data_IF_705134048215
#
_entry.id   IF_705134048215
#
_cell.length_a   1.000
_cell.length_b   1.000
_cell.length_c   1.000
_cell.angle_alpha   90.00
_cell.angle_beta   90.00
_cell.angle_gamma   90.00
#
_symmetry.space_group_name_H-M   'P 1'
#
loop_
_entity.id
_entity.type
_entity.pdbx_description
1 polymer ?
#
# COMPACT_ATOMS: atom_id res chain seq x y z
N UNK A 1 -32.49 -22.29 10.89
CA UNK A 1 -31.91 -22.03 11.92
C UNK A 1 -30.14 -21.59 11.15
N UNK A 2 -30.07 -20.61 12.09
CA UNK A 2 -28.68 -19.77 11.40
C UNK A 2 -27.52 -20.17 12.19
N UNK A 3 -26.68 -21.18 11.00
CA UNK A 3 -25.41 -21.28 11.82
C UNK A 3 -24.10 -20.71 11.28
N UNK A 4 -24.46 -19.37 11.72
CA UNK A 4 -23.01 -18.76 11.73
C UNK A 4 -22.29 -19.16 12.57
N UNK A 5 -21.46 -19.65 12.61
CA UNK A 5 -20.16 -20.00 13.20
C UNK A 5 -19.12 -18.61 13.82
N UNK A 6 -19.17 -18.61 15.22
CA UNK A 6 -18.88 -17.52 15.73
C UNK A 6 -17.37 -17.23 15.52
N UNK A 7 -17.21 -15.97 14.53
CA UNK A 7 -15.46 -15.75 14.02
C UNK A 7 -14.57 -15.66 16.38
N UNK A 8 -13.96 -16.20 16.12
CA UNK A 8 -12.90 -16.20 17.60
C UNK A 8 -12.38 -15.38 16.86
N UNK A 9 -11.81 -14.13 17.05
CA UNK A 9 -10.70 -13.11 16.76
C UNK A 9 -10.09 -13.08 18.07
N UNK A 10 -8.78 -14.34 17.73
CA UNK A 10 -7.86 -14.60 18.84
C UNK A 10 -6.97 -13.01 19.00
N UNK A 11 -6.97 -12.27 18.11
CA UNK A 11 -5.52 -11.30 18.01
C UNK A 11 -6.01 -10.00 16.98
N UNK A 12 -6.38 -8.86 17.68
CA UNK A 12 -6.64 -7.67 16.74
C UNK A 12 -5.25 -6.51 16.60
N UNK A 13 -4.91 -6.68 15.39
CA UNK A 13 -3.43 -5.78 15.12
C UNK A 13 -3.72 -4.33 14.33
N UNK A 14 -3.65 -3.43 15.27
CA UNK A 14 -3.74 -2.02 14.68
C UNK A 14 -2.64 -1.55 14.24
N UNK A 15 -2.66 -1.10 13.23
CA UNK A 15 -1.66 -0.17 12.33
C UNK A 15 -1.95 1.19 13.02
N UNK A 16 -0.96 1.90 14.08
CA UNK A 16 -1.13 3.29 14.76
C UNK A 16 0.01 3.94 14.88
N UNK A 17 0.74 3.25 13.97
CA UNK A 17 2.53 3.87 13.72
C UNK A 17 2.08 5.82 13.06
N UNK A 18 1.41 5.87 11.92
CA UNK A 18 1.34 7.06 12.01
C UNK A 18 0.28 8.17 13.05
N UNK A 19 -0.28 7.85 14.38
CA UNK A 19 -1.40 8.53 15.30
C UNK A 19 0.38 8.65 16.26
N UNK A 20 0.90 7.71 16.63
CA UNK A 20 1.89 7.53 17.76
C UNK A 20 2.89 8.47 17.28
N UNK A 21 3.47 8.39 15.46
CA UNK A 21 4.27 9.44 14.90
C UNK A 21 4.01 10.76 15.10
N UNK A 22 3.08 11.38 14.48
CA UNK A 22 2.19 12.53 15.41
C UNK A 22 1.89 12.69 16.50
N UNK A 23 1.69 12.21 17.54
CA UNK A 23 1.94 12.44 18.91
C UNK A 23 3.31 13.01 19.76
N UNK A 24 4.25 11.84 19.20
CA UNK A 24 5.88 12.59 19.41
C UNK A 24 6.12 14.07 18.84
N UNK A 25 5.69 14.01 17.31
CA UNK A 25 6.10 15.07 16.81
C UNK A 25 5.11 16.26 17.67
N UNK A 26 3.91 16.03 18.34
CA UNK A 26 3.27 17.29 19.07
C UNK A 26 3.88 17.66 20.71
N UNK A 27 4.49 16.56 21.18
CA UNK A 27 5.13 16.29 22.43
C UNK A 27 6.54 17.10 21.97
N UNK A 28 7.42 16.66 21.22
CA UNK A 28 8.52 17.38 20.91
C UNK A 28 8.68 18.25 19.51
N UNK A 29 8.73 19.31 20.09
CA UNK A 29 8.59 20.53 18.85
C UNK A 29 9.55 20.05 17.74
N UNK A 30 11.11 19.67 17.95
CA UNK A 30 11.95 19.58 17.66
C UNK A 30 11.88 18.28 16.30
N UNK A 31 10.84 17.62 16.44
CA UNK A 31 10.60 16.66 15.14
C UNK A 31 9.60 16.69 14.72
N UNK A 32 8.62 17.98 14.66
CA UNK A 32 7.67 18.42 13.85
C UNK A 32 8.38 18.88 12.39
N UNK A 33 7.34 17.72 11.50
CA UNK A 33 7.27 17.79 10.13
C UNK A 33 8.87 16.98 9.31
N UNK A 34 9.36 15.88 10.50
CA UNK A 34 10.69 15.21 10.23
C UNK A 34 9.99 13.99 10.09
N UNK A 35 10.45 12.94 9.54
CA UNK A 35 9.99 11.90 9.42
C UNK A 35 10.78 10.98 10.57
N UNK A 36 9.05 10.41 11.19
CA UNK A 36 9.42 10.08 12.97
C UNK A 36 8.45 7.97 12.32
N UNK A 37 9.90 7.28 13.00
CA UNK A 37 9.96 5.87 13.16
C UNK A 37 9.16 5.54 13.97
N UNK A 38 8.33 4.49 13.86
CA UNK A 38 7.59 3.99 15.51
C UNK A 38 8.59 2.68 15.76
N UNK A 39 9.07 1.92 16.32
CA UNK A 39 10.06 0.92 16.51
C UNK A 39 8.88 0.37 18.03
N UNK A 40 8.68 -1.27 17.40
CA UNK A 40 8.53 -1.83 18.66
C UNK A 40 9.51 -3.03 19.02
N UNK A 41 10.36 -2.40 20.54
CA UNK A 41 11.21 -3.53 20.91
C UNK A 41 9.92 -4.36 21.74
N UNK A 42 11.17 -5.59 21.67
CA UNK A 42 10.79 -6.56 21.82
C UNK A 42 10.39 -7.07 23.42
N UNK A 43 10.98 -5.76 24.37
CA UNK A 43 10.73 -6.68 25.62
C UNK A 43 9.81 -6.69 26.40
N UNK A 44 8.41 -6.81 25.65
CA UNK A 44 7.30 -7.18 26.74
C UNK A 44 6.16 -8.51 25.53
N UNK A 45 6.40 -9.50 26.15
CA UNK A 45 5.54 -10.81 26.45
C UNK A 45 4.41 -10.31 27.19
N UNK A 46 3.41 -9.77 26.29
CA UNK A 46 1.69 -9.70 26.06
C UNK A 46 1.45 -9.09 27.40
N UNK A 47 1.08 -8.01 26.90
CA UNK A 47 0.85 -6.30 27.01
C UNK A 47 1.19 -5.51 26.21
N UNK A 48 0.25 -4.71 25.15
CA UNK A 48 0.82 -3.94 24.13
C UNK A 48 0.81 -2.50 24.74
N UNK A 49 0.88 -2.18 25.99
CA UNK A 49 0.27 -0.72 26.59
C UNK A 49 1.64 -0.77 27.48
N UNK A 50 3.16 -0.40 27.11
CA UNK A 50 3.49 0.76 28.14
C UNK A 50 5.10 0.37 27.07
N UNK A 51 4.97 1.64 25.76
CA UNK A 51 6.41 1.63 25.17
C UNK A 51 6.68 2.88 26.16
N UNK A 52 8.52 2.48 26.62
CA UNK A 52 9.05 3.17 27.23
C UNK A 52 9.69 3.82 26.12
N UNK A 53 9.43 4.98 25.50
CA UNK A 53 9.57 6.09 24.08
C UNK A 53 11.19 6.63 24.74
N UNK A 54 11.93 5.48 24.38
CA UNK A 54 13.42 6.65 24.00
C UNK A 54 13.00 6.85 22.54
N UNK A 55 12.68 7.19 21.80
CA UNK A 55 13.02 8.18 20.76
C UNK A 55 14.25 8.60 20.32
N UNK A 56 15.19 7.47 20.12
CA UNK A 56 16.11 7.78 19.41
C UNK A 56 15.48 8.57 18.07
N UNK A 57 15.94 9.61 18.08
CA UNK A 57 15.64 10.45 16.86
C UNK A 57 16.62 10.27 15.51
N UNK A 58 16.19 9.00 15.02
CA UNK A 58 17.06 8.48 13.63
C UNK A 58 17.00 9.35 12.50
N UNK A 59 17.70 10.10 12.79
CA UNK A 59 17.94 11.21 11.29
C UNK A 59 18.19 10.72 10.05
N UNK A 60 16.73 10.01 9.90
CA UNK A 60 16.35 9.86 8.21
C UNK A 60 16.63 10.69 7.35
N UNK A 61 17.71 10.28 5.81
CA UNK A 61 17.65 11.13 4.65
C UNK A 61 16.06 11.59 4.55
N UNK A 62 15.92 12.66 3.91
CA UNK A 62 14.81 13.33 3.69
C UNK A 62 14.13 12.33 2.53
N UNK A 63 13.28 12.05 3.06
CA UNK A 63 12.45 10.48 1.95
C UNK A 63 12.13 11.50 0.64
N UNK A 64 12.77 10.91 -0.50
CA UNK A 64 11.86 11.20 -1.57
C UNK A 64 10.75 10.42 -1.94
N UNK A 65 9.57 10.84 -2.53
CA UNK A 65 8.53 10.01 -2.83
C UNK A 65 9.16 9.64 -4.12
N UNK A 66 9.05 8.36 -4.64
CA UNK A 66 9.18 7.57 -5.65
C UNK A 66 8.24 6.75 -6.09
N UNK A 67 7.14 7.20 -5.22
CA UNK A 67 5.42 5.85 -5.35
C UNK A 67 4.18 6.26 -4.52
N UNK A 68 3.35 6.46 -6.06
CA UNK A 68 1.89 6.52 -5.43
C UNK A 68 1.14 5.73 -5.63
N UNK A 69 0.48 4.84 -4.83
CA UNK A 69 -0.04 3.94 -4.92
C UNK A 69 -1.58 4.11 -3.02
N UNK A 70 -2.67 3.06 -3.27
CA UNK A 70 -3.46 2.40 -2.71
C UNK A 70 -3.55 1.04 -2.66
N UNK A 71 -4.07 0.54 -1.25
CA UNK A 71 -4.16 -0.80 -1.04
C UNK A 71 -5.84 -0.36 -0.11
N UNK A 72 -6.48 -1.35 -0.50
CA UNK A 72 -8.02 -1.76 0.53
C UNK A 72 -8.15 -2.78 0.96
N UNK A 73 -8.64 -3.10 2.21
CA UNK A 73 -8.84 -4.36 2.63
C UNK A 73 -10.09 -4.40 2.51
N UNK A 74 -11.03 -5.76 1.87
CA UNK A 74 -12.06 -5.94 1.22
C UNK A 74 -13.04 -6.62 2.15
N UNK A 75 -14.05 -6.38 1.65
CA UNK A 75 -15.59 -6.98 3.10
C UNK A 75 -16.69 -7.05 1.80
N UNK A 76 -17.58 -8.24 2.46
CA UNK A 76 -18.69 -8.39 1.39
C UNK A 76 -18.65 -8.83 0.26
N UNK A 77 -19.35 -8.33 -0.73
CA UNK A 77 -19.59 -8.10 -2.01
C UNK A 77 -17.99 -7.94 -2.57
N UNK A 78 -17.31 -7.08 -2.38
CA UNK A 78 -16.02 -6.85 -3.05
C UNK A 78 -14.90 -7.32 -2.71
N UNK A 79 -15.03 -8.56 -1.88
CA UNK A 79 -14.14 -9.73 -0.89
C UNK A 79 -14.35 -10.66 -2.70
N UNK A 80 -15.23 -10.74 -3.13
CA UNK A 80 -15.23 -11.53 -4.84
C UNK A 80 -14.01 -11.08 -5.28
N UNK A 81 -13.58 -12.21 -6.38
CA UNK A 81 -12.09 -11.85 -7.23
C UNK A 81 -12.70 -10.77 -8.12
N UNK A 82 -13.95 -10.92 -8.57
CA UNK A 82 -14.82 -9.66 -9.39
C UNK A 82 -14.50 -8.12 -9.41
N UNK A 83 -15.42 -8.03 -7.10
CA UNK A 83 -15.49 -7.27 -6.67
C UNK A 83 -13.78 -6.31 -6.40
N UNK A 84 -13.06 -7.58 -6.15
CA UNK A 84 -11.60 -7.21 -6.13
C UNK A 84 -11.16 -6.53 -7.06
N UNK A 85 -11.06 -6.47 -8.74
CA UNK A 85 -10.81 -6.29 -9.68
C UNK A 85 -11.32 -5.08 -9.63
N UNK A 86 -12.66 -4.96 -9.37
CA UNK A 86 -13.31 -3.63 -9.80
C UNK A 86 -12.84 -2.38 -8.63
N UNK A 87 -12.56 -2.91 -7.65
CA UNK A 87 -11.73 -1.59 -6.48
C UNK A 87 -10.27 -1.54 -6.89
N UNK A 88 -9.55 -2.78 -7.46
CA UNK A 88 -8.11 -2.21 -7.94
C UNK A 88 -8.34 -0.91 -8.81
N UNK A 89 -9.45 -1.33 -10.21
CA UNK A 89 -9.12 -0.25 -11.03
C UNK A 89 -9.52 0.83 -10.18
N UNK A 90 -10.48 1.02 -9.44
CA UNK A 90 -10.84 2.44 -8.79
C UNK A 90 -9.37 2.83 -8.46
N UNK A 91 -9.18 2.36 -7.36
CA UNK A 91 -7.83 2.10 -6.70
C UNK A 91 -6.77 2.99 -7.49
N UNK A 92 -6.70 2.45 -8.48
CA UNK A 92 -5.53 3.02 -9.55
C UNK A 92 -5.85 4.10 -10.20
N UNK A 93 -7.27 4.71 -10.86
CA UNK A 93 -7.99 5.51 -11.25
C UNK A 93 -7.80 6.80 -9.83
N UNK A 94 -7.50 6.07 -9.01
CA UNK A 94 -7.23 7.27 -7.82
C UNK A 94 -6.09 7.56 -7.81
N UNK A 95 -4.90 6.81 -7.69
CA UNK A 95 -3.48 6.77 -7.88
C UNK A 95 -3.41 7.87 -9.14
N UNK A 96 -3.44 7.26 -10.52
CA UNK A 96 -3.39 7.80 -11.19
C UNK A 96 -3.52 9.77 -11.90
N UNK A 97 -5.02 9.91 -10.92
CA UNK A 97 -5.06 11.20 -10.95
C UNK A 97 -4.21 12.10 -9.45
N UNK A 98 -4.16 11.12 -8.97
CA UNK A 98 -3.33 11.69 -8.18
C UNK A 98 -1.47 12.17 -8.89
N UNK A 99 -1.27 11.36 -9.22
CA UNK A 99 0.09 11.67 -10.03
C UNK A 99 0.39 12.33 -11.27
N UNK A 100 -0.93 13.13 -11.87
CA UNK A 100 -1.28 13.74 -12.83
C UNK A 100 -1.29 15.16 -11.90
N UNK A 101 -2.17 15.81 -11.04
CA UNK A 101 -2.07 16.57 -10.28
C UNK A 101 -0.65 17.14 -9.69
N UNK A 102 0.50 15.63 -9.34
CA UNK A 102 1.71 16.32 -9.20
C UNK A 102 2.78 16.40 -10.07
N UNK A 103 1.92 16.16 -11.03
CA UNK A 103 3.08 16.49 -12.36
C UNK A 103 3.97 15.26 -12.67
N UNK A 104 4.10 14.11 -12.08
CA UNK A 104 4.75 13.20 -11.99
C UNK A 104 3.82 12.05 -13.41
N UNK A 105 4.50 11.31 -13.74
CA UNK A 105 4.75 10.03 -14.58
C UNK A 105 4.77 8.41 -14.75
N UNK A 106 4.14 7.82 -14.40
CA UNK A 106 4.19 6.61 -14.06
C UNK A 106 5.10 6.12 -15.33
N UNK A 107 5.88 5.05 -14.35
CA UNK A 107 7.20 4.16 -14.89
C UNK A 107 7.42 3.06 -14.66
N UNK A 108 6.44 2.42 -13.84
CA UNK A 108 5.47 0.97 -13.57
C UNK A 108 5.01 0.77 -12.82
N UNK A 109 3.86 -0.03 -12.94
CA UNK A 109 2.43 -0.58 -12.28
C UNK A 109 2.79 -1.65 -11.32
N UNK A 110 2.46 -1.79 -10.44
CA UNK A 110 2.52 -3.19 -9.26
C UNK A 110 0.75 -3.29 -8.77
N UNK A 111 0.37 -4.24 -8.58
CA UNK A 111 -1.00 -4.77 -8.14
C UNK A 111 -0.57 -6.00 -7.62
N UNK A 112 -1.32 -5.73 -6.22
CA UNK A 112 -1.28 -7.28 -5.09
C UNK A 112 -2.43 -7.35 -4.96
N UNK A 113 -2.68 -8.29 -4.45
CA UNK A 113 -3.79 -9.28 -3.93
C UNK A 113 -3.00 -10.13 -2.57
N UNK A 114 -4.40 -10.01 -2.15
CA UNK A 114 -4.44 -11.20 -0.40
C UNK A 114 -5.29 -11.81 -0.38
N UNK A 115 -5.13 -13.35 -0.41
CA UNK A 115 -5.78 -14.73 -0.09
C UNK A 115 -6.73 -14.38 1.30
N UNK A 116 -7.57 -15.17 1.19
CA UNK A 116 -8.06 -15.39 2.53
C UNK A 116 -7.58 -16.60 3.45
N UNK A 117 -6.83 -17.73 2.42
CA UNK A 117 -6.13 -18.78 2.64
C UNK A 117 -4.99 -18.88 1.74
N UNK A 118 -3.86 -19.57 2.25
CA UNK A 118 -3.02 -19.62 1.48
C UNK A 118 -2.61 -20.22 0.12
N UNK A 119 -2.75 -19.82 -0.86
CA UNK A 119 -1.94 -20.47 -2.37
C UNK A 119 -0.89 -20.84 -2.50
N UNK A 120 0.15 -21.61 -3.18
CA UNK A 120 1.21 -22.19 -3.29
C UNK A 120 1.89 -21.34 -1.80
N UNK A 121 1.29 -21.75 -0.62
CA UNK A 121 2.25 -21.68 0.25
C UNK A 121 2.47 -19.82 0.78
N UNK A 122 1.80 -19.18 -0.49
CA UNK A 122 1.81 -17.30 0.14
C UNK A 122 0.46 -17.09 0.16
N UNK A 123 0.07 -16.14 0.51
CA UNK A 123 -1.18 -15.31 1.32
C UNK A 123 -1.30 -14.12 0.02
N UNK A 124 -0.13 -13.47 -0.04
CA UNK A 124 -0.44 -11.76 -0.75
C UNK A 124 0.40 -12.65 -2.14
N UNK A 125 -0.13 -12.28 -3.17
CA UNK A 125 0.13 -12.63 -4.62
C UNK A 125 0.67 -11.19 -5.16
N UNK A 126 1.67 -10.29 -6.07
CA UNK A 126 1.53 -9.61 -6.50
C UNK A 126 2.29 -9.25 -7.94
N UNK A 127 1.93 -8.49 -8.96
CA UNK A 127 2.26 -8.36 -10.75
C UNK A 127 2.78 -7.09 -10.49
N UNK A 128 3.77 -7.04 -10.70
CA UNK A 128 4.24 -5.80 -11.76
C UNK A 128 5.00 -5.28 -13.47
N UNK A 129 5.04 -4.36 -13.80
CA UNK A 129 5.47 -4.35 -14.95
C UNK A 129 5.95 -2.90 -14.97
N UNK A 130 7.43 -2.81 -15.82
CA UNK A 130 7.99 -1.05 -16.25
C UNK A 130 6.89 -1.03 -17.34
N UNK A 131 6.72 0.45 -17.57
CA UNK A 131 6.26 1.07 -18.31
C UNK A 131 7.19 2.31 -19.12
N UNK A 132 6.59 2.50 -20.13
CA UNK A 132 7.22 4.02 -21.14
C UNK A 132 6.22 4.80 -20.32
N UNK A 133 7.60 6.56 -19.83
CA UNK A 133 6.61 7.44 -19.08
C UNK A 133 5.09 7.63 -19.46
N UNK A 134 3.72 7.73 -18.29
CA UNK A 134 2.91 7.79 -19.00
C UNK A 134 2.25 8.75 -17.58
N UNK A 135 1.39 9.48 -18.49
CA UNK A 135 -0.47 9.88 -17.20
C UNK A 135 -1.79 9.09 -18.12
N UNK A 136 -1.30 8.42 -18.72
CA UNK A 136 -3.17 7.63 -19.53
C UNK A 136 -3.56 6.62 -18.43
N UNK A 137 -4.78 7.33 -18.33
CA UNK A 137 -5.48 6.37 -17.53
C UNK A 137 -5.81 5.18 -17.84
N UNK A 138 -5.94 5.27 -19.62
CA UNK A 138 -7.20 4.04 -19.78
C UNK A 138 -5.61 3.02 -20.47
N UNK A 139 -4.56 3.65 -20.76
CA UNK A 139 -3.05 3.20 -21.17
C UNK A 139 -2.97 1.95 -19.64
N UNK A 140 -2.92 2.61 -18.65
CA UNK A 140 -2.76 1.97 -17.12
C UNK A 140 -4.16 0.75 -16.90
N UNK A 141 -4.97 1.38 -17.51
CA UNK A 141 -6.06 0.37 -16.98
C UNK A 141 -6.19 -0.95 -17.96
N UNK A 142 -5.67 -0.77 -19.13
CA UNK A 142 -5.54 -2.12 -20.06
C UNK A 142 -3.51 -3.06 -19.33
N UNK A 143 -3.26 -2.00 -18.69
CA UNK A 143 -2.22 -2.87 -18.04
C UNK A 143 -2.42 -3.50 -17.31
N UNK A 144 -3.23 -2.89 -15.89
CA UNK A 144 -4.06 -3.57 -14.98
C UNK A 144 -4.50 -4.97 -15.66
N UNK A 145 -5.25 -4.86 -16.31
CA UNK A 145 -6.21 -6.34 -17.16
C UNK A 145 -5.41 -7.13 -17.18
N UNK A 146 -4.05 -6.77 -17.78
CA UNK A 146 -3.37 -7.71 -18.39
C UNK A 146 -2.40 -8.35 -17.33
N UNK A 147 -1.81 -7.61 -15.80
CA UNK A 147 -1.44 -7.71 -14.73
C UNK A 147 -2.23 -8.55 -14.40
N UNK A 148 -3.79 -8.46 -14.01
CA UNK A 148 -4.84 -9.21 -13.03
C UNK A 148 -4.59 -10.47 -14.31
N UNK A 149 -5.23 -11.12 -15.14
CA UNK A 149 -4.97 -12.23 -15.64
C UNK A 149 -4.13 -12.81 -15.67
N UNK A 150 -2.86 -12.59 -15.20
CA UNK A 150 -1.21 -13.59 -14.91
C UNK A 150 -1.18 -13.98 -13.25
N UNK A 151 -1.84 -13.03 -12.63
CA UNK A 151 -1.73 -13.38 -10.88
C UNK A 151 -2.80 -14.43 -10.55
N UNK A 152 -2.05 -15.71 -9.99
CA UNK A 152 -2.77 -16.97 -9.59
C UNK A 152 -4.14 -16.62 -9.26
N UNK A 153 -5.15 -17.64 -9.97
CA UNK A 153 -6.08 -17.88 -9.91
C UNK A 153 -6.46 -17.56 -8.37
N UNK A 154 -8.11 -16.17 -8.26
CA UNK A 154 -7.79 -15.92 -7.09
C UNK A 154 -8.95 -16.59 -6.34
N UNK A 155 -9.11 -17.33 -5.24
CA UNK A 155 -10.03 -17.89 -4.83
C UNK A 155 -11.55 -17.09 -4.35
N UNK A 156 -12.42 -17.85 -4.11
CA UNK A 156 -13.45 -17.13 -4.07
C UNK A 156 -13.52 -15.91 -2.89
N UNK A 157 -12.14 -15.63 -2.68
CA UNK A 157 -12.09 -14.64 -1.23
C UNK A 157 -11.12 -14.18 -1.28
N UNK A 158 -11.56 -13.08 -1.48
CA UNK A 158 -9.88 -12.00 -1.59
C UNK A 158 -10.19 -11.01 -0.14
N UNK A 159 -9.45 -10.67 0.50
CA UNK A 159 -8.79 -9.60 1.72
C UNK A 159 -8.34 -8.58 1.49
N UNK A 160 -7.50 -8.20 0.77
CA UNK A 160 -7.20 -7.10 0.35
C UNK A 160 -6.49 -7.13 -1.06
N UNK A 161 -6.69 -5.95 -1.76
CA UNK A 161 -6.02 -5.36 -3.37
C UNK A 161 -5.54 -4.24 -3.15
N UNK A 162 -4.95 -4.30 -3.71
CA UNK A 162 -3.99 -2.84 -4.18
C UNK A 162 -3.12 -2.40 -5.27
N UNK A 163 -2.89 -1.21 -6.00
CA UNK A 163 -2.27 -0.58 -7.02
C UNK A 163 -1.98 0.50 -6.78
N UNK A 164 -0.14 0.18 -6.86
CA UNK A 164 0.82 1.48 -6.56
C UNK A 164 1.46 1.39 -8.32
N UNK A 165 1.99 2.60 -8.61
CA UNK A 165 2.45 3.33 -9.49
C UNK A 165 3.90 4.04 -8.96
N UNK A 166 5.11 3.29 -9.30
CA UNK A 166 6.31 4.10 -9.31
C UNK A 166 6.51 5.08 -10.25
N UNK A 167 6.85 6.13 -10.20
CA UNK A 167 6.84 7.10 -10.94
C UNK A 167 8.02 8.04 -10.87
N UNK A 168 8.29 8.88 -12.23
CA UNK A 168 9.98 9.84 -12.42
C UNK A 168 9.03 10.84 -12.66
N UNK A 169 10.21 12.28 -12.59
CA UNK A 169 9.93 13.13 -13.42
C UNK A 169 10.05 12.55 -15.26
N UNK A 170 9.23 13.47 -16.16
CA UNK A 170 10.34 13.12 -17.23
C UNK A 170 10.93 14.28 -17.50
N UNK A 171 12.76 13.12 -17.90
CA UNK A 171 13.79 13.91 -17.79
C UNK A 171 13.60 14.88 -19.17
N UNK A 172 13.43 16.44 -18.55
CA UNK A 172 14.00 17.76 -19.79
C UNK A 172 15.12 17.03 -20.33
N UNK A 173 14.99 17.99 -21.87
CA UNK A 173 16.34 18.14 -22.20
C UNK A 173 17.41 18.70 -21.56
N UNK A 174 17.46 19.49 -20.97
CA UNK A 174 18.28 19.91 -19.95
C UNK A 174 18.90 18.79 -18.87
N UNK A 175 18.37 17.59 -18.57
CA UNK A 175 18.76 16.81 -18.21
C UNK A 175 20.19 15.62 -18.55
N UNK A 176 19.71 15.97 -19.86
CA UNK A 176 20.72 14.92 -20.54
C UNK A 176 22.31 16.24 -20.97
N UNK A 177 22.27 17.37 -20.87
CA UNK A 177 23.30 17.73 -20.72
C UNK A 177 24.34 17.58 -20.16
N UNK A 178 25.53 16.87 -20.05
CA UNK A 178 27.04 16.69 -19.90
C UNK A 178 28.08 17.84 -19.56
#
# INVERSE_FOLDING_TARGET
>A
MSLLSHLRVSTLFFDMNSYYASVAQAEEPALMGRPVGVLALDDLLGVSLRMKARLEAAVWPGTKRGMIGHGQVLTGPNASPEGARLVTRRLLVKAAARLRREGYFARSLSISVKNGEKIEGRRRHSRDTTLCATQDTLFLLEVLAGLWAVLPPTPHHVAYTGAKTAFGRIPLREDFAE
#
